data_IF_458239634639
#
_entry.id   IF_458239634639
#
_cell.length_a   1.000
_cell.length_b   1.000
_cell.length_c   1.000
_cell.angle_alpha   90.00
_cell.angle_beta   90.00
_cell.angle_gamma   90.00
#
_symmetry.space_group_name_H-M   'P 1'
#
loop_
_entity.id
_entity.type
_entity.pdbx_description
1 polymer ?
#
# COMPACT_ATOMS: atom_id res chain seq x y z
N UNK A 1 -1.39 6.38 31.35
CA UNK A 1 -2.52 6.51 30.26
C UNK A 1 -3.46 7.40 29.76
N UNK A 2 -3.55 8.41 29.15
CA UNK A 2 -3.77 9.80 29.43
C UNK A 2 -5.46 8.85 29.07
N UNK A 3 -6.25 10.00 29.39
CA UNK A 3 -7.98 9.81 28.68
C UNK A 3 -7.90 10.04 27.68
N UNK A 4 -9.35 8.57 27.05
CA UNK A 4 -9.34 9.00 25.67
C UNK A 4 -10.30 10.40 25.10
N UNK A 5 -10.08 11.11 24.22
CA UNK A 5 -11.32 11.73 24.03
C UNK A 5 -12.42 11.21 23.32
N UNK A 6 -13.10 12.18 23.49
CA UNK A 6 -14.90 12.15 23.25
C UNK A 6 -14.86 11.61 21.69
N UNK A 7 -13.60 11.85 20.74
CA UNK A 7 -14.06 10.98 19.68
C UNK A 7 -13.27 9.87 19.66
N UNK A 8 -12.11 9.77 20.06
CA UNK A 8 -11.49 8.51 20.17
C UNK A 8 -12.53 7.43 21.12
N UNK A 9 -13.42 7.76 21.96
CA UNK A 9 -14.41 6.78 22.52
C UNK A 9 -15.15 6.21 21.26
N UNK A 10 -16.05 7.22 20.70
CA UNK A 10 -16.64 7.26 19.84
C UNK A 10 -15.91 6.25 18.35
N UNK A 11 -15.02 6.70 18.10
CA UNK A 11 -14.18 5.75 17.03
C UNK A 11 -14.35 4.52 17.60
N UNK A 12 -13.91 3.91 18.96
CA UNK A 12 -13.56 2.20 19.49
C UNK A 12 -14.65 1.94 19.68
N UNK A 13 -16.33 2.74 19.56
CA UNK A 13 -17.42 2.36 20.02
C UNK A 13 -17.64 1.79 18.42
N UNK A 14 -17.56 2.69 17.49
CA UNK A 14 -17.78 2.43 15.84
C UNK A 14 -16.73 1.02 15.25
N UNK A 15 -15.87 1.17 15.77
CA UNK A 15 -15.17 -0.22 15.46
C UNK A 15 -15.66 -1.57 15.90
N UNK A 16 -16.18 -1.61 17.34
CA UNK A 16 -17.29 -2.93 18.38
C UNK A 16 -18.33 -2.74 17.14
N UNK A 17 -19.09 -2.06 16.94
CA UNK A 17 -20.38 -2.01 16.13
C UNK A 17 -19.93 -2.29 14.71
N UNK A 18 -18.84 -2.03 14.15
CA UNK A 18 -18.86 -3.06 12.82
C UNK A 18 -18.45 -4.49 12.85
N UNK A 19 -17.26 -4.80 14.04
CA UNK A 19 -17.44 -6.12 14.22
C UNK A 19 -18.75 -6.73 14.38
N UNK A 20 -19.52 -6.44 14.90
CA UNK A 20 -20.67 -6.69 15.81
C UNK A 20 -21.82 -7.23 14.74
N UNK A 21 -21.83 -6.03 13.69
CA UNK A 21 -23.03 -5.75 12.07
C UNK A 21 -22.16 -6.35 11.26
N UNK A 22 -21.44 -7.11 11.27
CA UNK A 22 -20.27 -7.92 10.03
C UNK A 22 -20.22 -9.27 10.79
N UNK A 23 -20.25 -9.68 12.09
CA UNK A 23 -20.75 -11.05 12.54
C UNK A 23 -21.51 -12.16 11.25
N UNK A 24 -21.07 -12.84 10.96
CA UNK A 24 -21.76 -14.11 9.82
C UNK A 24 -21.83 -13.41 8.52
N UNK A 25 -20.83 -12.81 8.30
CA UNK A 25 -20.51 -12.11 6.81
C UNK A 25 -18.80 -12.50 6.53
N UNK A 26 -18.57 -13.45 5.89
CA UNK A 26 -17.07 -13.91 5.51
C UNK A 26 -16.56 -12.56 5.37
N UNK A 27 -15.29 -12.35 5.57
CA UNK A 27 -14.28 -11.42 5.26
C UNK A 27 -14.62 -10.20 6.10
N UNK A 28 -15.77 -9.91 6.25
CA UNK A 28 -15.89 -8.51 7.10
C UNK A 28 -15.20 -8.14 8.08
N UNK A 29 -15.11 -8.68 8.86
CA UNK A 29 -14.18 -9.04 10.61
C UNK A 29 -12.87 -8.29 9.96
N UNK A 30 -12.19 -9.20 9.17
CA UNK A 30 -10.59 -9.10 8.60
C UNK A 30 -10.36 -7.76 8.13
N UNK A 31 -11.58 -6.81 7.65
CA UNK A 31 -11.37 -6.70 6.20
C UNK A 31 -11.64 -5.26 7.59
N UNK A 32 -12.45 -4.75 8.42
CA UNK A 32 -12.59 -3.55 9.58
C UNK A 32 -11.19 -3.60 9.51
N UNK A 33 -10.75 -4.99 10.43
CA UNK A 33 -9.33 -4.72 11.58
C UNK A 33 -8.24 -4.45 10.48
N UNK A 34 -8.19 -4.86 9.26
CA UNK A 34 -6.99 -4.07 8.42
C UNK A 34 -7.39 -2.41 8.13
N UNK A 35 -8.72 -1.96 8.20
CA UNK A 35 -9.05 -0.64 7.97
C UNK A 35 -8.26 0.53 8.98
N UNK A 36 -9.12 -0.13 10.11
CA UNK A 36 -8.75 0.53 11.37
C UNK A 36 -7.12 0.34 11.90
N UNK A 37 -6.27 -0.92 11.01
CA UNK A 37 -5.08 -0.43 11.31
C UNK A 37 -4.22 -0.04 10.47
N UNK A 38 -5.00 0.38 9.17
CA UNK A 38 -4.18 1.32 8.34
C UNK A 38 -4.31 3.25 8.58
N UNK A 39 -5.43 3.47 9.59
CA UNK A 39 -5.69 4.39 10.01
C UNK A 39 -4.94 4.64 11.61
N UNK A 40 -4.90 3.43 12.07
CA UNK A 40 -4.16 3.64 13.75
C UNK A 40 -2.66 5.02 13.67
N UNK A 41 -1.87 4.84 12.66
CA UNK A 41 -0.84 5.55 13.24
C UNK A 41 -1.69 7.35 12.34
N UNK A 42 -2.53 7.45 12.51
CA UNK A 42 -3.05 9.13 12.43
C UNK A 42 -2.75 9.64 13.36
N UNK A 43 -1.98 11.13 13.57
CA UNK A 43 -1.68 11.85 14.68
C UNK A 43 -2.70 12.32 15.12
N UNK A 44 -3.27 12.46 16.50
CA UNK A 44 -4.15 12.56 17.64
C UNK A 44 -4.75 13.96 17.34
N UNK A 45 -3.99 14.65 16.84
CA UNK A 45 -4.15 16.19 16.40
C UNK A 45 -4.78 16.96 14.69
N UNK A 46 -4.81 15.51 14.16
CA UNK A 46 -5.86 15.46 12.75
C UNK A 46 -7.02 15.19 12.68
N UNK A 47 -7.78 15.66 13.89
CA UNK A 47 -9.29 16.10 14.47
C UNK A 47 -10.38 15.59 12.64
N UNK A 48 -9.60 16.62 11.90
CA UNK A 48 -10.61 16.51 10.85
C UNK A 48 -10.41 15.28 10.09
N UNK A 49 -9.55 14.81 9.71
CA UNK A 49 -9.26 13.62 8.76
C UNK A 49 -10.06 12.60 9.63
N UNK A 50 -9.92 12.19 11.07
CA UNK A 50 -10.44 11.28 12.19
C UNK A 50 -12.17 11.48 12.12
N UNK A 51 -12.39 13.06 12.30
CA UNK A 51 -13.79 13.12 11.92
C UNK A 51 -14.17 12.40 10.67
N UNK A 52 -13.93 13.05 9.54
CA UNK A 52 -14.39 12.39 7.96
C UNK A 52 -14.07 10.62 8.02
N UNK A 53 -13.44 10.07 8.57
CA UNK A 53 -13.61 8.72 8.59
C UNK A 53 -14.51 8.21 9.55
N UNK A 54 -14.54 8.73 10.36
CA UNK A 54 -15.90 8.26 11.61
C UNK A 54 -16.95 8.26 11.07
N UNK A 55 -17.13 9.54 10.42
CA UNK A 55 -18.82 9.77 9.77
C UNK A 55 -19.00 9.37 8.63
N UNK A 56 -17.71 8.95 7.84
CA UNK A 56 -17.76 7.46 6.46
C UNK A 56 -18.10 6.20 7.44
N UNK A 57 -17.48 5.94 8.15
CA UNK A 57 -17.52 4.06 8.99
C UNK A 57 -19.24 4.23 9.35
N UNK A 58 -19.50 5.36 9.78
CA UNK A 58 -20.93 4.93 10.63
C UNK A 58 -22.53 4.73 9.33
N UNK A 59 -21.63 5.48 8.29
CA UNK A 59 -22.68 5.54 6.67
C UNK A 59 -22.54 4.04 6.27
N UNK A 60 -21.60 3.64 6.64
CA UNK A 60 -21.54 1.88 6.22
C UNK A 60 -21.80 1.10 7.32
N UNK A 61 -22.28 0.93 8.31
CA UNK A 61 -22.48 0.42 9.87
C UNK A 61 -24.02 0.61 9.45
N UNK A 62 -24.53 1.67 9.14
CA UNK A 62 -26.18 2.28 8.86
C UNK A 62 -26.42 0.87 7.41
N UNK A 63 -25.43 0.93 6.77
CA UNK A 63 -25.26 -0.49 5.15
C UNK A 63 -26.01 -1.38 5.98
N UNK A 64 -24.67 -1.70 6.57
CA UNK A 64 -25.00 -2.93 6.74
C UNK A 64 -25.60 -3.66 7.98
N UNK A 65 -26.06 -2.46 8.91
CA UNK A 65 -27.97 -2.83 9.08
C UNK A 65 -29.01 -2.65 8.70
N UNK A 66 -28.68 -2.06 7.76
CA UNK A 66 -30.29 -2.07 7.08
C UNK A 66 -30.40 -3.40 5.90
N UNK A 67 -29.30 -4.37 6.42
CA UNK A 67 -29.63 -5.65 5.14
C UNK A 67 -29.18 -5.69 3.55
N UNK A 68 -28.66 -4.45 2.97
CA UNK A 68 -28.71 -4.45 2.04
C UNK A 68 -27.41 -4.75 1.41
N UNK A 69 -26.27 -4.68 2.50
CA UNK A 69 -24.94 -5.26 2.39
C UNK A 69 -24.48 -6.44 1.92
N UNK A 70 -24.88 -6.75 1.43
CA UNK A 70 -23.85 -8.37 0.49
C UNK A 70 -22.67 -8.33 0.68
N UNK A 71 -21.59 -7.02 1.11
CA UNK A 71 -20.27 -7.19 1.13
C UNK A 71 -20.06 -6.19 1.66
N UNK A 72 -18.47 -5.95 2.85
CA UNK A 72 -18.33 -4.55 3.18
C UNK A 72 -17.10 -4.02 1.91
N UNK A 73 -17.91 -2.82 1.64
CA UNK A 73 -16.87 -2.02 1.04
C UNK A 73 -15.78 -1.59 1.15
N UNK A 74 -14.43 -1.61 0.54
CA UNK A 74 -13.41 -1.01 1.12
C UNK A 74 -13.40 0.29 1.64
N UNK A 75 -13.21 1.25 2.97
CA UNK A 75 -13.28 2.35 3.84
C UNK A 75 -12.53 3.67 3.25
N UNK A 76 -11.62 2.85 1.84
CA UNK A 76 -11.15 3.71 1.11
C UNK A 76 -10.54 3.16 -0.09
N UNK A 77 -11.19 4.11 -1.49
CA UNK A 77 -10.41 3.45 -2.53
C UNK A 77 -9.19 4.22 -2.43
N UNK A 78 -8.20 3.19 -2.61
CA UNK A 78 -6.81 3.45 -2.89
C UNK A 78 -6.57 4.07 -4.06
N UNK A 79 -6.74 5.13 -4.31
CA UNK A 79 -6.76 6.78 -5.22
C UNK A 79 -6.71 7.44 -4.81
N UNK A 80 -5.70 7.89 -3.78
CA UNK A 80 -5.04 9.08 -3.37
C UNK A 80 -3.65 9.01 -3.12
N UNK A 81 -2.57 8.92 -4.36
CA UNK A 81 -0.83 8.62 -4.27
C UNK A 81 -0.50 10.41 -3.72
N UNK A 82 -1.04 10.29 -2.49
CA UNK A 82 -0.02 11.95 -2.22
C UNK A 82 1.12 11.31 -1.38
N UNK A 83 1.87 11.19 -2.26
CA UNK A 83 3.70 11.53 -2.33
C UNK A 83 4.42 11.04 -1.02
N UNK A 84 5.66 10.67 -1.37
CA UNK A 84 6.80 10.25 -0.71
C UNK A 84 6.79 8.47 -0.22
N UNK A 85 7.73 8.11 -0.58
CA UNK A 85 9.30 7.97 -0.82
C UNK A 85 9.67 7.36 -2.05
N UNK A 86 10.46 7.80 -3.05
CA UNK A 86 11.19 7.39 -3.95
C UNK A 86 12.28 7.19 -3.20
N UNK A 87 12.75 5.45 -2.26
CA UNK A 87 14.02 5.17 -1.71
C UNK A 87 13.94 4.19 -2.96
N UNK A 88 15.19 4.80 -4.03
CA UNK A 88 15.90 3.50 -4.69
C UNK A 88 17.31 2.88 -3.76
N UNK A 89 16.61 2.39 -3.24
CA UNK A 89 17.69 1.42 -2.26
C UNK A 89 17.94 0.18 -3.27
N UNK A 90 18.99 0.24 -3.62
CA UNK A 90 19.88 -0.99 -4.04
C UNK A 90 19.54 -2.26 -3.44
N UNK A 91 19.47 -3.39 -4.36
CA UNK A 91 20.37 -5.12 -3.94
C UNK A 91 20.79 -5.66 -4.97
N UNK A 92 21.51 -6.33 -5.05
CA UNK A 92 22.98 -6.41 -3.86
C UNK A 92 23.77 -7.49 -4.66
N UNK A 93 24.98 -7.46 -4.19
CA UNK A 93 25.99 -8.47 -4.49
C UNK A 93 26.34 -9.40 -3.43
N UNK A 94 26.67 -10.77 -3.96
CA UNK A 94 28.34 -10.95 -4.11
C UNK A 94 27.75 -12.61 -4.93
N UNK A 95 29.22 -13.81 -5.11
CA UNK A 95 30.32 -13.85 -6.01
C UNK A 95 30.67 -14.78 -5.83
N UNK A 96 32.19 -15.76 -6.81
CA UNK A 96 32.78 -16.56 -7.24
C UNK A 96 31.89 -17.51 -7.96
N UNK A 97 33.05 -18.03 -9.02
CA UNK A 97 34.06 -18.47 -9.57
C UNK A 97 34.74 -18.53 -10.78
N UNK A 98 35.58 -18.78 -10.94
CA UNK A 98 36.94 -19.18 -11.98
C UNK A 98 36.42 -20.56 -12.87
N UNK A 99 36.92 -20.15 -14.11
CA UNK A 99 37.44 -21.64 -14.63
C UNK A 99 37.48 -21.07 -16.21
N UNK A 100 38.52 -20.27 -16.95
CA UNK A 100 39.42 -21.48 -17.99
C UNK A 100 38.89 -21.18 -19.54
N UNK A 101 39.45 -21.23 -20.85
CA UNK A 101 39.61 -20.55 -21.89
C UNK A 101 39.07 -20.71 -23.29
N UNK A 102 39.23 -19.86 -24.17
CA UNK A 102 38.76 -20.40 -25.25
C UNK A 102 39.69 -19.47 -26.25
N UNK A 103 40.81 -20.12 -26.68
CA UNK A 103 41.57 -19.61 -27.87
C UNK A 103 40.69 -19.58 -29.21
N UNK A 104 41.36 -19.86 -30.71
CA UNK A 104 41.46 -18.46 -31.30
C UNK A 104 40.88 -17.89 -32.65
N UNK A 105 41.11 -16.51 -33.36
CA UNK A 105 40.65 -16.60 -34.44
C UNK A 105 42.00 -15.89 -35.05
N UNK A 106 42.90 -16.62 -35.66
CA UNK A 106 43.79 -15.61 -36.68
C UNK A 106 43.42 -15.32 -37.55
N UNK A 107 43.28 -14.11 -38.25
CA UNK A 107 43.85 -14.38 -39.97
C UNK A 107 42.93 -12.80 -40.33
N UNK A 108 44.28 -11.87 -40.54
CA UNK A 108 44.46 -11.26 -41.67
C UNK A 108 43.28 -10.51 -42.69
N UNK A 109 43.63 -9.39 -43.17
CA UNK A 109 43.69 -8.81 -44.05
C UNK A 109 43.01 -7.09 -44.31
N UNK A 110 43.90 -6.54 -44.40
CA UNK A 110 44.19 -5.22 -44.93
C UNK A 110 44.02 -5.46 -46.48
N UNK A 111 43.61 -4.60 -47.55
CA UNK A 111 43.87 -3.17 -47.55
C UNK A 111 43.29 -2.07 -48.11
N UNK A 112 43.79 -0.91 -47.50
CA UNK A 112 43.96 0.52 -48.29
C UNK A 112 42.32 1.04 -48.80
N UNK A 113 42.35 2.42 -48.61
CA UNK A 113 41.53 3.99 -49.48
C UNK A 113 41.46 3.92 -50.98
N UNK A 114 40.15 4.62 -51.32
CA UNK A 114 41.29 6.35 -51.79
C UNK A 114 40.03 7.39 -51.30
N UNK A 115 40.44 8.27 -51.31
CA UNK A 115 40.11 9.77 -51.26
C UNK A 115 41.17 10.96 -52.11
N UNK A 116 40.39 10.80 -53.02
CA UNK A 116 40.24 11.95 -53.98
C UNK A 116 39.33 13.20 -53.61
N UNK A 117 39.50 14.62 -53.55
CA UNK A 117 40.16 15.56 -54.28
C UNK A 117 39.74 16.81 -54.24
N UNK A 118 39.93 17.71 -53.92
CA UNK A 118 39.98 19.07 -54.73
C UNK A 118 40.06 20.29 -53.51
#
# INVERSE_FOLDING_TARGET
MSRPSRLQRQVLSLYRELLRAGRGKPGAEARVRAEFRQHAGLPRSDVLRIEYLYRRGRRQLQLLRSGHAKAMGAFVRLGDPTEATRDAGTPGTPPDADDGPRRPLDSMGAPETPSEGR
#
